data_IF_671782056533
#
_entry.id   IF_671782056533
#
_cell.length_a   1.000
_cell.length_b   1.000
_cell.length_c   1.000
_cell.angle_alpha   90.00
_cell.angle_beta   90.00
_cell.angle_gamma   90.00
#
_symmetry.space_group_name_H-M   'P 1'
#
loop_
_entity.id
_entity.type
_entity.pdbx_description
1 polymer ?
#
# COMPACT_ATOMS: atom_id res chain seq x y z
N UNK A 1 -7.37 6.04 26.57
CA UNK A 1 -8.22 6.34 26.28
C UNK A 1 -8.52 7.62 25.74
N UNK A 2 -7.81 8.55 25.92
CA UNK A 2 -8.61 10.20 25.83
C UNK A 2 -8.26 10.54 24.11
N UNK A 3 -7.40 9.87 23.62
CA UNK A 3 -6.79 9.93 22.17
C UNK A 3 -7.85 9.30 21.14
N UNK A 4 -8.31 8.11 21.24
CA UNK A 4 -9.75 7.59 20.33
C UNK A 4 -10.64 8.47 20.64
N UNK A 5 -11.03 9.00 21.71
CA UNK A 5 -12.39 9.77 22.16
C UNK A 5 -12.17 11.00 20.99
N UNK A 6 -11.30 12.00 20.10
CA UNK A 6 -10.85 13.27 19.65
C UNK A 6 -11.13 12.46 18.40
N UNK A 7 -10.45 11.68 17.97
CA UNK A 7 -10.64 11.03 16.47
C UNK A 7 -11.80 10.69 16.19
N UNK A 8 -12.99 10.29 17.21
CA UNK A 8 -14.47 9.97 17.01
C UNK A 8 -15.05 11.11 17.00
N UNK A 9 -14.76 12.28 17.63
CA UNK A 9 -15.47 13.47 17.51
C UNK A 9 -14.89 14.16 16.35
N UNK A 10 -13.74 13.89 15.36
CA UNK A 10 -13.59 14.58 14.28
C UNK A 10 -13.88 13.72 13.06
N UNK A 11 -14.68 12.35 13.43
CA UNK A 11 -14.99 11.60 12.15
C UNK A 11 -16.65 11.87 12.39
N UNK A 12 -17.36 12.24 13.48
CA UNK A 12 -18.65 12.90 13.86
C UNK A 12 -19.22 13.90 13.12
N UNK A 13 -17.81 14.67 13.47
CA UNK A 13 -17.67 16.17 13.01
C UNK A 13 -17.53 16.23 11.15
N UNK A 14 -17.18 15.14 10.30
CA UNK A 14 -17.49 15.06 9.25
C UNK A 14 -15.78 15.59 8.90
N UNK A 15 -14.75 15.84 9.49
CA UNK A 15 -13.38 16.99 9.75
C UNK A 15 -12.66 16.84 8.43
N UNK A 16 -12.71 15.11 8.31
CA UNK A 16 -11.80 14.51 7.16
C UNK A 16 -12.47 15.14 5.91
N UNK A 17 -13.73 15.32 5.18
CA UNK A 17 -14.18 15.45 3.91
C UNK A 17 -13.82 16.76 3.55
N UNK A 18 -13.65 17.88 4.41
CA UNK A 18 -12.95 19.33 3.89
C UNK A 18 -11.98 19.06 3.60
N UNK A 19 -10.82 18.07 4.13
CA UNK A 19 -9.52 17.64 3.45
C UNK A 19 -9.55 17.01 1.66
N UNK A 20 -10.31 16.81 1.17
CA UNK A 20 -10.34 16.10 -0.05
C UNK A 20 -10.50 16.81 -1.13
N UNK A 21 -10.70 18.09 -1.38
CA UNK A 21 -10.38 19.22 -2.38
C UNK A 21 -9.22 19.55 -2.46
N UNK A 22 -8.46 18.98 -1.44
CA UNK A 22 -6.95 19.71 -0.85
C UNK A 22 -6.55 18.30 -2.08
N UNK A 23 -6.69 17.30 -2.01
CA UNK A 23 -6.50 15.69 -1.97
C UNK A 23 -6.50 15.85 -3.00
N UNK A 24 -7.74 16.42 -4.31
CA UNK A 24 -7.87 16.30 -5.80
C UNK A 24 -7.12 17.37 -6.51
N UNK A 25 -6.54 18.20 -5.78
CA UNK A 25 -5.90 19.53 -6.46
C UNK A 25 -4.76 18.64 -7.48
N UNK A 26 -4.88 19.12 -8.83
CA UNK A 26 -3.72 18.93 -9.66
C UNK A 26 -2.53 19.65 -9.92
N UNK A 27 -2.38 20.68 -9.27
CA UNK A 27 -1.69 21.77 -9.54
C UNK A 27 -0.22 20.93 -8.82
N UNK A 28 0.89 20.71 -9.71
CA UNK A 28 2.02 20.19 -9.49
C UNK A 28 3.21 21.65 -8.80
N UNK A 29 2.76 22.98 -8.19
CA UNK A 29 3.59 23.54 -7.66
C UNK A 29 3.48 23.57 -6.24
N UNK A 30 4.83 23.44 -5.69
CA UNK A 30 5.42 23.31 -4.43
C UNK A 30 4.07 23.97 -3.46
N UNK A 31 3.94 25.04 -3.43
CA UNK A 31 2.78 24.93 -2.34
C UNK A 31 1.53 23.85 -2.29
N UNK A 32 0.80 22.92 -3.95
CA UNK A 32 -0.24 22.75 -3.74
C UNK A 32 0.39 21.08 -3.48
N UNK A 33 1.45 20.60 -3.75
CA UNK A 33 2.28 19.71 -3.43
C UNK A 33 2.34 19.37 -2.15
N UNK A 34 2.96 20.28 -1.39
CA UNK A 34 2.58 20.31 0.30
C UNK A 34 1.01 20.24 1.20
N UNK A 35 0.54 21.05 0.78
CA UNK A 35 -1.16 21.10 0.77
C UNK A 35 -0.99 19.38 0.87
N UNK A 36 -1.57 18.75 -0.38
CA UNK A 36 -1.83 17.43 -0.29
C UNK A 36 -1.12 16.27 0.29
N UNK A 37 0.34 16.98 0.45
CA UNK A 37 1.00 15.88 1.35
C UNK A 37 0.22 15.90 3.08
N UNK A 38 0.35 17.27 3.34
CA UNK A 38 -0.22 17.29 4.75
C UNK A 38 -1.67 17.29 4.98
N UNK A 39 -2.34 16.98 3.87
CA UNK A 39 -3.75 16.48 3.98
C UNK A 39 -4.01 15.11 4.15
N UNK A 40 -2.89 14.53 3.30
CA UNK A 40 -2.50 12.81 3.40
C UNK A 40 -2.02 12.36 4.73
N UNK A 41 -1.01 13.69 5.08
CA UNK A 41 -0.44 13.09 6.65
C UNK A 41 -1.63 13.10 7.93
N UNK A 42 -3.27 14.19 7.80
CA UNK A 42 -3.65 14.22 8.85
C UNK A 42 -5.02 12.30 8.46
N UNK A 43 -4.86 12.28 7.05
CA UNK A 43 -5.51 10.76 6.43
C UNK A 43 -4.99 9.97 7.58
N UNK A 44 -3.32 9.78 7.09
CA UNK A 44 -2.81 8.98 7.58
C UNK A 44 -2.62 8.43 9.31
N UNK A 45 -2.62 9.76 9.85
CA UNK A 45 -2.59 9.95 11.41
C UNK A 45 -3.95 8.96 11.97
N UNK A 46 -5.15 9.49 11.23
CA UNK A 46 -6.44 9.10 11.49
C UNK A 46 -6.53 7.22 11.24
N UNK A 47 -5.93 6.92 10.15
CA UNK A 47 -5.90 5.59 10.11
C UNK A 47 -4.92 4.69 10.75
N UNK A 48 -3.68 5.08 11.72
CA UNK A 48 -2.99 4.94 12.43
C UNK A 48 -3.70 4.04 13.78
N UNK A 49 -5.06 4.41 13.67
CA UNK A 49 -5.42 4.33 15.09
C UNK A 49 -5.88 2.94 15.00
N UNK A 50 -6.14 2.15 13.77
CA UNK A 50 -6.40 0.99 13.62
C UNK A 50 -7.84 0.60 14.08
N UNK A 51 -8.47 1.68 13.55
CA UNK A 51 -10.37 1.45 14.05
C UNK A 51 -10.84 1.34 13.26
N UNK A 52 -11.57 0.04 13.29
CA UNK A 52 -12.52 -0.42 11.97
C UNK A 52 -13.68 0.85 11.85
N UNK A 53 -14.05 1.18 12.93
CA UNK A 53 -14.89 2.30 12.90
C UNK A 53 -14.71 3.47 11.26
N UNK A 54 -13.38 3.86 11.88
CA UNK A 54 -12.37 4.93 10.53
C UNK A 54 -12.64 4.11 9.25
N UNK A 55 -12.18 2.89 9.56
CA UNK A 55 -12.52 2.69 8.11
C UNK A 55 -13.66 2.42 7.20
N UNK A 56 -14.31 1.79 8.04
CA UNK A 56 -15.94 2.11 7.45
C UNK A 56 -16.64 3.66 7.42
N UNK A 57 -15.92 4.42 7.62
CA UNK A 57 -16.32 5.90 7.60
C UNK A 57 -15.43 6.58 6.27
N UNK A 58 -14.05 6.14 6.28
CA UNK A 58 -13.38 6.24 4.99
C UNK A 58 -13.84 6.05 3.55
N UNK A 59 -13.95 4.27 3.70
CA UNK A 59 -14.78 4.06 2.29
C UNK A 59 -15.70 4.29 2.02
N UNK A 60 -16.82 4.87 2.48
CA UNK A 60 -18.18 5.66 2.39
C UNK A 60 -18.05 6.75 1.82
N UNK A 61 -16.73 7.35 1.67
CA UNK A 61 -16.15 8.71 1.59
C UNK A 61 -14.96 8.62 0.07
N UNK A 62 -14.98 7.89 -0.97
CA UNK A 62 -14.15 7.72 -1.82
C UNK A 62 -12.72 7.96 -1.48
N UNK A 63 -11.97 7.48 -0.33
CA UNK A 63 -10.54 7.75 -0.29
C UNK A 63 -9.96 6.87 -1.08
N UNK A 64 -10.08 5.51 -1.22
CA UNK A 64 -9.46 4.52 -2.03
C UNK A 64 -9.24 5.34 -3.67
N UNK A 65 -9.96 5.77 -4.04
CA UNK A 65 -9.53 6.25 -5.69
C UNK A 65 -8.87 7.85 -4.95
N UNK A 66 -8.97 8.50 -4.49
CA UNK A 66 -8.41 9.63 -4.39
C UNK A 66 -6.71 9.15 -3.89
N UNK A 67 -6.69 8.28 -2.87
CA UNK A 67 -5.74 7.91 -2.53
C UNK A 67 -4.28 6.96 -4.21
N UNK A 68 -5.21 6.32 -4.92
CA UNK A 68 -4.69 5.55 -5.81
C UNK A 68 -3.97 6.74 -7.00
N UNK A 69 -5.08 7.72 -7.16
CA UNK A 69 -4.65 8.86 -7.92
C UNK A 69 -3.13 9.92 -7.46
N UNK A 70 -3.18 9.79 -6.10
CA UNK A 70 -1.78 9.84 -5.42
C UNK A 70 -0.56 8.87 -5.36
N UNK A 71 -0.77 8.18 -5.52
CA UNK A 71 0.13 6.92 -5.80
C UNK A 71 0.47 6.54 -6.82
N UNK A 72 -0.38 7.03 -8.11
CA UNK A 72 0.34 7.01 -9.36
C UNK A 72 1.02 8.30 -9.92
N UNK A 73 0.50 9.68 -9.54
CA UNK A 73 0.73 11.10 -9.85
C UNK A 73 1.68 11.91 -8.91
N UNK A 74 2.02 11.56 -7.45
CA UNK A 74 2.09 12.26 -6.47
C UNK A 74 3.75 12.29 -6.49
N UNK A 75 4.34 13.15 -5.30
CA UNK A 75 5.50 13.45 -5.04
C UNK A 75 5.98 11.83 -4.62
N UNK A 76 7.35 11.34 -4.37
CA UNK A 76 7.67 10.07 -3.81
C UNK A 76 7.15 9.76 -2.13
N UNK A 77 7.24 11.04 -1.70
CA UNK A 77 6.50 11.06 -0.12
C UNK A 77 4.90 11.36 -0.13
N UNK A 78 4.04 11.27 -1.04
CA UNK A 78 3.12 11.87 -0.83
C UNK A 78 2.18 10.04 -1.31
N UNK A 79 2.99 9.43 -2.27
CA UNK A 79 2.80 7.90 -2.79
C UNK A 79 3.45 7.15 -1.57
N UNK A 80 4.26 7.46 -0.66
CA UNK A 80 4.48 6.71 0.07
C UNK A 80 3.41 6.79 1.01
N UNK A 81 2.78 8.17 1.84
CA UNK A 81 1.45 8.56 2.44
C UNK A 81 0.75 7.62 2.15
N UNK A 82 0.58 7.63 0.72
CA UNK A 82 -1.05 7.22 -0.01
C UNK A 82 -1.20 5.96 -0.08
N UNK A 83 0.01 5.13 -0.36
CA UNK A 83 0.30 3.59 0.06
C UNK A 83 0.31 3.29 1.63
N UNK A 84 0.11 3.92 2.58
CA UNK A 84 0.30 3.49 4.05
C UNK A 84 -1.63 3.69 4.65
N UNK A 85 -1.69 4.79 3.66
CA UNK A 85 -3.14 4.59 3.96
C UNK A 85 -4.18 3.63 3.48
N UNK A 86 -3.66 3.13 2.53
CA UNK A 86 -4.63 1.91 1.48
C UNK A 86 -3.96 0.63 2.43
N UNK A 87 -2.63 0.12 2.58
CA UNK A 87 -2.21 -0.56 3.48
C UNK A 87 -3.07 -0.33 4.76
N UNK A 88 -3.00 0.38 5.14
CA UNK A 88 -3.76 0.38 6.76
C UNK A 88 -6.10 -0.25 6.78
N UNK A 89 -6.05 0.41 5.00
CA UNK A 89 -7.11 -0.03 4.76
C UNK A 89 -7.41 -1.62 4.38
N UNK A 90 -7.00 -2.18 3.89
CA UNK A 90 -6.49 -3.58 3.24
C UNK A 90 -6.39 -4.35 4.79
N UNK A 91 -5.63 -3.86 6.04
CA UNK A 91 -5.19 -4.45 6.95
C UNK A 91 -6.62 -5.12 7.76
N UNK A 92 -7.28 -4.04 8.00
CA UNK A 92 -9.06 -4.35 8.21
C UNK A 92 -9.38 -5.13 7.09
N UNK A 93 -10.41 -5.76 8.47
CA UNK A 93 -10.88 -6.70 7.20
C UNK A 93 -12.56 -6.55 6.06
N UNK A 94 -12.75 -5.26 6.98
CA UNK A 94 -13.91 -4.65 6.04
C UNK A 94 -13.24 -3.79 5.17
N UNK A 95 -11.97 -3.74 4.60
CA UNK A 95 -11.34 -2.87 4.09
C UNK A 95 -10.86 -3.92 2.72
N UNK A 96 -10.23 -4.83 3.33
CA UNK A 96 -10.20 -5.97 2.31
C UNK A 96 -10.97 -6.59 1.65
N UNK A 97 -12.61 -6.85 1.78
CA UNK A 97 -13.32 -7.05 1.98
C UNK A 97 -13.86 -6.37 1.10
N UNK A 98 -13.82 -5.09 0.89
CA UNK A 98 -14.73 -3.57 0.08
C UNK A 98 -14.06 -3.78 -1.16
N UNK A 99 -12.49 -4.07 -1.42
CA UNK A 99 -11.39 -4.04 -2.22
C UNK A 99 -11.85 -4.93 -3.01
N UNK A 100 -11.84 -6.54 -2.29
CA UNK A 100 -11.93 -7.52 -3.34
C UNK A 100 -13.26 -8.21 -3.75
N UNK A 101 -14.18 -6.57 -3.26
CA UNK A 101 -15.70 -7.38 -3.34
C UNK A 101 -16.23 -7.32 -4.99
N UNK A 102 -15.63 -6.50 -5.87
CA UNK A 102 -15.64 -6.68 -7.21
C UNK A 102 -14.32 -6.60 -7.79
N UNK A 103 -14.30 -7.03 -9.37
CA UNK A 103 -13.28 -7.48 -9.84
C UNK A 103 -12.54 -6.06 -10.35
N UNK A 104 -13.59 -4.93 -10.48
CA UNK A 104 -13.18 -3.86 -10.77
C UNK A 104 -12.31 -2.83 -10.02
N UNK A 105 -12.58 -3.48 -9.03
CA UNK A 105 -11.74 -2.11 -7.43
C UNK A 105 -10.66 -3.40 -7.06
N UNK A 106 -10.33 -4.35 -7.34
CA UNK A 106 -9.39 -4.95 -7.07
C UNK A 106 -8.49 -5.14 -7.89
N UNK A 107 -8.77 -4.62 -9.56
CA UNK A 107 -7.81 -4.52 -10.62
C UNK A 107 -7.10 -2.74 -10.46
N UNK A 108 -8.10 -2.06 -10.32
CA UNK A 108 -7.76 -0.53 -10.18
C UNK A 108 -6.90 -0.61 -8.57
N UNK A 109 -6.86 -1.52 -7.83
CA UNK A 109 -5.55 -1.19 -6.79
C UNK A 109 -4.35 -1.71 -7.04
N UNK A 110 -4.38 -3.39 -8.00
CA UNK A 110 -3.77 -3.75 -8.13
C UNK A 110 -3.04 -3.44 -9.62
N UNK A 111 -3.65 -2.90 -10.37
CA UNK A 111 -3.15 -2.28 -11.75
C UNK A 111 -1.85 -0.40 -11.26
N UNK A 112 -2.67 0.07 -10.66
CA UNK A 112 -1.62 0.88 -9.61
C UNK A 112 0.09 0.57 -8.46
N UNK A 113 -0.42 -0.42 -7.83
CA UNK A 113 0.75 -1.55 -7.08
C UNK A 113 1.73 -1.58 -8.56
N UNK A 114 1.04 -2.36 -9.22
CA UNK A 114 2.15 -2.48 -10.78
C UNK A 114 2.51 -1.91 -11.01
N UNK A 115 2.22 -0.63 -11.51
CA UNK A 115 2.65 0.36 -12.03
C UNK A 115 3.93 1.65 -11.34
N UNK A 116 3.48 1.36 -9.87
CA UNK A 116 4.71 1.76 -9.08
C UNK A 116 6.02 0.75 -8.79
N UNK A 117 5.65 -0.50 -8.51
CA UNK A 117 6.87 -1.81 -8.57
C UNK A 117 7.65 -1.44 -9.86
N UNK A 118 7.16 -1.20 -11.08
CA UNK A 118 7.76 -0.92 -12.44
C UNK A 118 8.38 0.33 -12.78
N UNK A 119 8.02 1.34 -11.82
CA UNK A 119 8.70 2.69 -11.59
C UNK A 119 10.34 2.57 -10.40
N UNK A 120 10.09 1.51 -9.66
CA UNK A 120 10.59 1.53 -8.12
C UNK A 120 12.26 1.50 -9.17
N UNK A 121 12.98 0.33 -9.98
CA UNK A 121 13.99 0.35 -10.70
C UNK A 121 14.85 1.81 -10.61
N UNK A 122 13.58 2.75 -11.27
CA UNK A 122 14.05 3.93 -12.11
C UNK A 122 14.24 4.87 -10.62
N UNK A 123 13.36 4.79 -9.99
CA UNK A 123 13.69 6.00 -8.81
C UNK A 123 13.46 4.99 -7.29
N UNK A 124 14.21 4.36 -6.82
CA UNK A 124 14.44 3.06 -5.56
C UNK A 124 13.84 4.09 -4.22
N UNK A 125 12.67 3.70 -3.72
CA UNK A 125 12.21 4.04 -2.14
C UNK A 125 11.80 2.31 -1.55
N UNK A 126 12.90 2.13 -0.88
CA UNK A 126 12.55 1.22 0.08
C UNK A 126 11.45 1.35 1.47
N UNK A 127 10.94 2.66 1.63
CA UNK A 127 9.80 3.04 2.42
C UNK A 127 8.65 2.57 1.28
N UNK A 128 8.31 3.07 0.46
CA UNK A 128 7.72 2.91 -0.50
C UNK A 128 7.02 1.23 -0.97
N UNK A 129 8.43 0.73 -1.58
CA UNK A 129 8.28 -0.54 -1.80
C UNK A 129 7.92 -1.33 -0.35
N UNK A 130 8.29 -1.00 0.66
CA UNK A 130 7.62 -1.77 1.83
C UNK A 130 5.74 -1.85 1.79
N UNK A 131 5.53 -0.89 2.06
CA UNK A 131 4.31 -0.60 1.56
C UNK A 131 3.07 -1.53 0.50
N UNK A 132 4.13 -1.50 -0.36
CA UNK A 132 3.50 -2.23 -1.62
C UNK A 132 3.54 -3.54 -1.43
N UNK A 133 4.97 -4.26 -0.90
CA UNK A 133 4.55 -5.56 -0.51
C UNK A 133 3.63 -5.91 0.46
N UNK A 134 3.70 -5.17 1.29
CA UNK A 134 2.77 -5.08 2.86
C UNK A 134 1.03 -5.44 2.10
N UNK A 135 0.85 -4.16 1.20
CA UNK A 135 -0.56 -4.75 0.34
C UNK A 135 -0.83 -5.32 -0.18
N UNK A 136 0.20 -6.11 -1.54
CA UNK A 136 0.10 -7.37 -1.96
C UNK A 136 0.06 -8.87 -1.10
N UNK A 137 0.38 -8.79 0.00
CA UNK A 137 0.77 -9.85 0.89
C UNK A 137 -0.60 -10.12 1.63
N UNK A 138 -1.30 -8.71 2.04
CA UNK A 138 -2.80 -8.98 2.61
C UNK A 138 -4.01 -8.94 1.44
N UNK A 139 -3.39 -8.47 0.00
CA UNK A 139 -4.55 -9.25 -0.52
C UNK A 139 -4.68 -10.62 -1.27
N UNK A 140 -3.43 -11.39 -0.79
CA UNK A 140 -2.87 -12.83 -0.77
C UNK A 140 -3.62 -13.52 -0.09
N UNK A 141 -4.04 -12.77 1.07
CA UNK A 141 -4.95 -13.13 1.98
C UNK A 141 -6.61 -14.11 1.37
N UNK A 142 -7.05 -13.45 0.83
CA UNK A 142 -8.05 -13.42 0.18
C UNK A 142 -8.02 -14.68 -1.08
N UNK A 143 -8.73 -15.60 -1.54
CA UNK A 143 -8.63 -16.68 -1.90
C UNK A 143 -8.45 -16.33 -3.51
N UNK A 144 -9.84 -15.23 -3.97
CA UNK A 144 -10.46 -14.61 -5.06
C UNK A 144 -9.23 -13.91 -5.78
N UNK A 145 -8.84 -12.97 -4.77
CA UNK A 145 -7.51 -12.03 -4.99
C UNK A 145 -6.05 -12.75 -5.03
N UNK A 146 -6.24 -13.62 -4.32
CA UNK A 146 -4.69 -14.67 -4.89
C UNK A 146 -4.94 -15.58 -5.63
N UNK A 147 -6.04 -15.71 -6.93
CA UNK A 147 -5.98 -16.79 -7.68
C UNK A 147 -5.39 -15.53 -8.87
N UNK A 148 -6.11 -14.24 -8.68
CA UNK A 148 -5.63 -13.18 -9.97
C UNK A 148 -4.16 -12.72 -9.64
N UNK A 149 -3.62 -12.69 -8.24
CA UNK A 149 -2.28 -12.61 -8.29
C UNK A 149 -0.98 -13.31 -8.84
N UNK A 150 -2.08 -14.45 -8.81
CA UNK A 150 -1.23 -15.46 -9.70
C UNK A 150 -0.78 -15.34 -10.96
N UNK A 151 -1.77 -14.32 -11.75
CA UNK A 151 -1.39 -14.44 -13.26
C UNK A 151 -0.68 -12.81 -13.24
N UNK A 152 -1.00 -11.84 -12.35
CA UNK A 152 -1.16 -10.64 -12.53
C UNK A 152 -0.16 -9.99 -11.43
N UNK A 153 0.72 -10.74 -10.88
CA UNK A 153 2.32 -10.55 -9.97
C UNK A 153 3.02 -9.67 -10.61
N UNK A 154 3.43 -8.43 -10.32
CA UNK A 154 5.07 -8.02 -11.52
C UNK A 154 6.01 -8.86 -11.01
N UNK A 155 6.41 -9.18 -11.98
CA UNK A 155 7.90 -10.18 -12.16
C UNK A 155 9.23 -9.51 -11.44
N UNK A 156 9.01 -7.97 -11.10
CA UNK A 156 10.15 -7.56 -10.47
C UNK A 156 9.77 -7.80 -9.00
N UNK A 157 8.44 -8.42 -8.45
CA UNK A 157 8.52 -9.19 -7.03
C UNK A 157 9.15 -10.61 -7.01
N UNK A 158 9.58 -11.33 -8.00
CA UNK A 158 9.66 -13.08 -8.35
C UNK A 158 10.96 -12.78 -8.65
N UNK A 159 11.59 -11.98 -9.12
CA UNK A 159 13.07 -11.53 -9.71
C UNK A 159 13.80 -11.07 -8.13
N UNK A 160 15.59 -11.32 -8.28
CA UNK A 160 15.86 -10.52 -7.05
C UNK A 160 16.27 -9.25 -7.45
N UNK A 161 15.52 -8.45 -8.41
CA UNK A 161 15.87 -7.03 -8.67
C UNK A 161 15.77 -6.37 -6.95
N UNK A 162 14.91 -6.31 -6.04
CA UNK A 162 15.25 -5.90 -4.76
C UNK A 162 15.95 -6.43 -3.71
N UNK A 163 16.53 -7.88 -3.96
CA UNK A 163 17.30 -8.42 -3.06
C UNK A 163 17.94 -7.69 -2.08
N UNK A 164 18.65 -6.66 -2.82
CA UNK A 164 19.78 -6.18 -2.49
C UNK A 164 19.44 -4.78 -1.08
N UNK A 165 17.80 -4.12 -2.18
CA UNK A 165 17.65 -3.20 -0.98
C UNK A 165 16.72 -3.23 -0.19
N UNK A 166 16.24 -4.94 -0.26
CA UNK A 166 15.79 -5.35 1.10
C UNK A 166 16.90 -6.19 2.09
N UNK A 167 17.71 -6.39 2.30
CA UNK A 167 19.38 -6.96 2.58
C UNK A 167 19.11 -6.47 4.39
N UNK A 168 19.38 -5.19 4.23
CA UNK A 168 18.32 -5.21 5.95
C UNK A 168 17.32 -4.84 6.34
N UNK A 169 15.74 -5.24 5.61
CA UNK A 169 14.61 -5.03 6.13
C UNK A 169 14.02 -6.97 5.90
N UNK A 170 14.84 -7.51 7.19
CA UNK A 170 14.12 -8.78 7.63
C UNK A 170 12.93 -9.21 7.44
N UNK A 171 11.70 -7.99 8.10
CA UNK A 171 10.56 -8.03 7.72
C UNK A 171 10.10 -7.82 6.67
N UNK A 172 10.44 -7.15 5.39
CA UNK A 172 9.83 -7.08 4.19
C UNK A 172 10.22 -8.27 3.31
N UNK A 173 11.98 -8.48 4.07
CA UNK A 173 11.73 -9.82 2.92
C UNK A 173 10.70 -10.41 3.67
N UNK A 174 10.65 -11.28 4.78
CA UNK A 174 9.42 -12.52 5.13
C UNK A 174 8.40 -11.99 4.84
N UNK A 175 7.95 -10.70 4.58
CA UNK A 175 6.61 -10.63 3.85
C UNK A 175 6.74 -10.77 2.18
N UNK A 176 7.85 -10.90 1.66
CA UNK A 176 7.36 -10.96 -0.01
C UNK A 176 7.68 -12.47 -0.20
N UNK A 177 8.57 -13.13 0.91
CA UNK A 177 8.60 -14.85 0.79
C UNK A 177 7.14 -15.45 0.94
N UNK A 178 6.32 -14.91 2.84
CA UNK A 178 5.63 -15.22 2.40
C UNK A 178 3.99 -15.03 1.53
N UNK A 179 4.25 -14.05 0.42
CA UNK A 179 3.30 -13.53 -0.74
C UNK A 179 4.05 -14.43 -1.70
N UNK A 180 5.23 -14.87 -1.91
CA UNK A 180 5.63 -15.62 -3.20
C UNK A 180 5.20 -17.00 -2.60
N UNK A 181 5.00 -17.79 -1.77
CA UNK A 181 4.45 -18.48 -0.94
C UNK A 181 2.97 -19.02 -1.62
N UNK A 182 2.25 -17.72 -0.72
CA UNK A 182 0.93 -18.24 -1.35
C UNK A 182 0.16 -18.01 -2.46
N UNK A 183 1.44 -17.28 -3.43
CA UNK A 183 0.97 -17.64 -5.13
C UNK A 183 1.34 -18.77 -5.97
N UNK A 184 2.34 -19.46 -4.75
CA UNK A 184 2.55 -20.90 -5.87
C UNK A 184 4.12 -20.54 -6.32
N UNK A 185 4.53 -19.79 -5.74
CA UNK A 185 6.49 -19.20 -5.64
C UNK A 185 6.84 -20.13 -4.91
N UNK A 186 6.93 -20.90 -4.31
CA UNK A 186 7.42 -21.71 -3.45
C UNK A 186 8.85 -22.15 -3.33
N UNK A 187 8.90 -23.00 -2.03
CA UNK A 187 11.04 -23.37 -2.03
C UNK A 187 11.35 -24.33 -3.00
N UNK A 188 10.45 -24.55 -4.25
CA UNK A 188 11.56 -25.27 -4.81
C UNK A 188 11.51 -24.31 -6.43
N UNK A 189 11.83 -23.31 -6.53
CA UNK A 189 12.46 -21.73 -7.16
C UNK A 189 13.55 -21.73 -6.58
N UNK A 190 14.41 -21.88 -7.25
CA UNK A 190 15.96 -20.76 -7.06
C UNK A 190 16.14 -19.46 -6.42
N UNK A 191 14.69 -18.98 -7.19
CA UNK A 191 14.76 -17.52 -6.72
C UNK A 191 14.45 -17.00 -5.87
N UNK A 192 13.62 -17.96 -4.81
CA UNK A 192 12.95 -18.24 -3.49
C UNK A 192 13.89 -17.96 -2.39
N UNK A 193 15.20 -18.72 -2.55
CA UNK A 193 16.24 -19.41 -2.04
C UNK A 193 17.06 -17.58 -1.42
N UNK A 194 17.64 -16.79 -2.17
CA UNK A 194 17.93 -15.70 -2.43
C UNK A 194 17.48 -14.45 -2.09
N UNK A 195 15.84 -14.90 -2.08
CA UNK A 195 15.15 -13.76 -1.17
C UNK A 195 14.86 -13.95 0.17
N UNK A 196 15.06 -15.43 0.39
CA UNK A 196 15.01 -15.39 1.66
C UNK A 196 16.21 -15.98 2.92
N UNK A 197 16.66 -16.16 2.19
CA UNK A 197 18.60 -15.89 2.45
C UNK A 197 19.33 -15.21 1.30
N UNK A 198 19.78 -14.17 1.55
CA UNK A 198 21.08 -13.60 0.47
C UNK A 198 22.41 -13.74 0.82
N UNK A 199 22.65 -14.29 -0.05
CA UNK A 199 24.11 -15.14 0.04
C UNK A 199 25.12 -13.93 0.25
N UNK A 200 25.87 -14.16 1.33
CA UNK A 200 26.47 -12.89 1.58
C UNK A 200 27.71 -12.49 0.48
N UNK A 201 27.79 -11.33 -0.08
CA UNK A 201 28.49 -11.16 -1.29
C UNK A 201 29.83 -10.97 -0.57
N UNK A 202 30.91 -11.78 -1.07
CA UNK A 202 31.92 -12.15 -0.60
C UNK A 202 32.62 -10.61 -1.49
N UNK A 203 33.23 -9.60 -0.23
CA UNK A 203 33.41 -8.48 -1.78
C UNK A 203 34.83 -8.70 -1.59
#
# INVERSE_FOLDING_TARGET
MYFSSAWSMLLNAHVPLFLYPFLNTTSKTRPFEYLRLTSLGVIGAIVKVDDTEIINFLLTTEIIPLCLKTMEMGSELSKTVATFIVQKILLDNVGLGYVVQTAERFFAVSAVLNNMVLALPEQPSVRLLKHIIRCYLRLSDNSRAREALRQCLPKLLTDHTFTSCLAEDAQTRGWLAQLLVNVGHGHSDPQFRDIVEPTPVIA
#
